data_IF_660353424880
#
_entry.id   IF_660353424880
#
_cell.length_a   1.000
_cell.length_b   1.000
_cell.length_c   1.000
_cell.angle_alpha   90.00
_cell.angle_beta   90.00
_cell.angle_gamma   90.00
#
_symmetry.space_group_name_H-M   'P 1'
#
loop_
_entity.id
_entity.type
_entity.pdbx_description
1 polymer ?
#
# COMPACT_ATOMS: atom_id res chain seq x y z
N UNK A 1 3.91 -5.14 36.28
CA UNK A 1 3.85 -4.27 37.00
C UNK A 1 3.79 -2.48 36.23
N UNK A 2 3.44 -2.26 37.73
CA UNK A 2 3.11 -0.70 37.90
C UNK A 2 3.43 0.29 37.87
N UNK A 3 3.94 0.58 37.00
CA UNK A 3 4.93 2.06 36.95
C UNK A 3 4.23 3.34 37.62
N UNK A 4 5.54 4.18 38.81
CA UNK A 4 5.16 5.43 39.07
C UNK A 4 4.79 6.19 37.85
N UNK A 5 4.53 7.75 38.60
CA UNK A 5 4.57 8.57 37.72
C UNK A 5 5.57 9.05 37.00
N UNK A 6 6.56 9.25 38.02
CA UNK A 6 8.18 9.71 37.39
C UNK A 6 8.51 8.26 36.73
N UNK A 7 8.69 7.18 37.15
CA UNK A 7 8.94 6.22 36.34
C UNK A 7 8.63 6.16 34.66
N UNK A 8 7.03 6.49 34.47
CA UNK A 8 6.72 6.73 33.59
C UNK A 8 7.31 7.79 32.61
N UNK A 9 7.49 9.02 33.24
CA UNK A 9 8.02 10.33 32.50
C UNK A 9 9.27 9.63 32.32
N UNK A 10 10.18 8.93 33.27
CA UNK A 10 11.61 9.06 32.88
C UNK A 10 11.57 8.21 31.38
N UNK A 11 10.91 7.25 31.24
CA UNK A 11 10.83 6.40 30.37
C UNK A 11 10.06 7.06 28.64
N UNK A 12 9.63 7.92 29.07
CA UNK A 12 9.07 8.62 28.35
C UNK A 12 10.35 9.08 27.63
N UNK A 13 10.97 10.07 28.37
CA UNK A 13 12.27 11.21 28.14
C UNK A 13 13.21 10.15 27.12
N UNK A 14 12.98 8.48 27.78
CA UNK A 14 14.45 7.73 27.28
C UNK A 14 14.02 7.07 26.33
N UNK A 15 12.54 6.35 26.13
CA UNK A 15 12.27 5.40 24.49
C UNK A 15 11.27 6.15 23.74
N UNK A 16 11.43 7.57 23.76
CA UNK A 16 10.60 8.49 22.80
C UNK A 16 11.64 8.84 21.73
N UNK A 17 11.51 8.67 20.41
CA UNK A 17 12.26 8.80 19.66
C UNK A 17 11.45 9.63 18.16
N UNK A 18 12.39 10.50 17.90
CA UNK A 18 12.22 11.67 17.01
C UNK A 18 12.46 11.49 15.26
N UNK A 19 11.82 11.26 14.63
CA UNK A 19 12.45 11.74 13.22
C UNK A 19 11.81 12.70 12.57
N UNK A 20 12.15 13.89 12.56
CA UNK A 20 12.00 15.11 11.84
C UNK A 20 11.66 14.86 10.60
N UNK A 21 12.75 14.17 9.67
CA UNK A 21 12.43 13.99 8.11
C UNK A 21 11.64 13.25 7.62
N UNK A 22 10.92 12.55 8.80
CA UNK A 22 10.05 11.69 7.82
C UNK A 22 8.53 11.84 8.84
N UNK A 23 8.16 13.18 9.57
CA UNK A 23 7.35 13.52 10.55
C UNK A 23 6.71 12.95 11.28
N UNK A 24 7.74 11.93 12.08
CA UNK A 24 7.07 10.50 12.93
C UNK A 24 8.16 10.64 14.02
N UNK A 25 7.08 10.16 14.86
CA UNK A 25 7.63 9.76 16.58
C UNK A 25 7.43 8.61 17.05
N UNK A 26 8.13 7.63 17.85
CA UNK A 26 8.12 6.33 18.34
C UNK A 26 8.05 6.35 20.14
N UNK A 27 6.89 5.93 20.14
CA UNK A 27 6.66 6.27 21.46
C UNK A 27 7.26 4.47 22.20
N UNK A 28 7.99 4.18 22.70
CA UNK A 28 8.16 2.62 23.22
C UNK A 28 7.72 3.18 24.99
N UNK A 29 7.59 3.79 25.41
CA UNK A 29 7.77 4.21 27.10
C UNK A 29 6.90 3.22 27.34
N UNK A 30 5.43 2.75 26.88
CA UNK A 30 4.35 2.42 27.63
C UNK A 30 5.01 0.66 27.23
N UNK A 31 5.78 0.08 26.45
CA UNK A 31 6.31 -1.43 25.87
C UNK A 31 7.00 -1.70 27.54
N UNK A 32 6.11 -3.17 27.71
CA UNK A 32 6.84 -4.03 28.68
C UNK A 32 8.23 -4.62 28.48
N UNK A 33 9.23 -4.25 28.93
CA UNK A 33 10.41 -5.31 27.79
C UNK A 33 11.19 -5.51 29.11
N UNK A 34 12.03 -5.85 29.63
CA UNK A 34 13.35 -6.45 30.11
C UNK A 34 14.64 -5.60 30.41
N UNK A 35 15.15 -5.07 31.46
CA UNK A 35 16.16 -3.64 31.29
C UNK A 35 17.10 -4.06 30.23
N UNK A 36 17.90 -5.20 29.98
CA UNK A 36 18.80 -5.88 29.39
C UNK A 36 18.16 -6.10 27.74
N UNK A 37 16.83 -5.72 27.21
CA UNK A 37 16.03 -5.80 26.13
C UNK A 37 17.03 -5.52 25.47
N UNK A 38 17.10 -4.01 24.99
CA UNK A 38 17.95 -3.19 24.06
C UNK A 38 19.54 -3.92 23.56
N UNK A 39 20.00 -4.27 24.71
CA UNK A 39 21.72 -4.58 25.01
C UNK A 39 21.68 -6.35 24.11
N UNK A 40 20.43 -6.99 25.03
CA UNK A 40 20.34 -8.38 24.16
C UNK A 40 20.12 -8.42 22.85
N UNK A 41 18.98 -7.27 22.28
CA UNK A 41 18.24 -7.43 21.09
C UNK A 41 19.67 -6.75 19.59
N UNK A 42 20.72 -5.75 20.39
CA UNK A 42 21.62 -5.22 19.28
C UNK A 42 21.97 -6.43 18.65
N UNK A 43 22.28 -7.69 18.68
CA UNK A 43 23.38 -8.72 17.29
C UNK A 43 22.47 -8.66 16.69
N UNK A 44 21.23 -9.11 16.67
CA UNK A 44 19.59 -9.47 15.85
C UNK A 44 19.45 -7.80 15.29
N UNK A 45 19.22 -7.01 15.49
CA UNK A 45 19.16 -5.96 15.35
C UNK A 45 20.26 -5.53 14.07
N UNK A 46 21.33 -5.89 14.19
CA UNK A 46 22.33 -5.48 13.41
C UNK A 46 22.54 -6.30 11.95
N UNK A 47 21.78 -7.81 12.27
CA UNK A 47 21.95 -8.86 11.36
C UNK A 47 20.61 -8.71 10.75
N UNK A 48 19.39 -8.16 11.14
CA UNK A 48 18.28 -7.75 10.39
C UNK A 48 18.44 -6.46 9.73
N UNK A 49 19.01 -5.67 9.68
CA UNK A 49 19.44 -3.86 9.05
C UNK A 49 20.27 -4.54 7.48
N UNK A 50 21.33 -5.48 8.05
CA UNK A 50 22.27 -6.22 7.24
C UNK A 50 21.15 -6.52 6.01
N UNK A 51 20.57 -7.79 6.51
CA UNK A 51 19.46 -8.40 5.61
C UNK A 51 18.91 -7.50 4.87
N UNK A 52 18.05 -6.29 5.34
CA UNK A 52 17.40 -5.51 5.08
C UNK A 52 17.60 -4.83 3.75
N UNK A 53 19.01 -4.60 4.23
CA UNK A 53 19.97 -3.73 2.75
C UNK A 53 20.18 -4.36 1.66
N UNK A 54 20.79 -6.11 1.78
CA UNK A 54 20.41 -6.73 0.91
C UNK A 54 19.49 -7.29 0.22
N UNK A 55 18.13 -6.99 0.70
CA UNK A 55 16.48 -7.19 0.25
C UNK A 55 16.56 -6.15 -0.85
N UNK A 56 16.91 -4.59 -0.08
CA UNK A 56 16.86 -3.25 -1.11
C UNK A 56 17.33 -3.64 -2.36
N UNK A 57 18.85 -4.08 -2.23
CA UNK A 57 19.53 -4.59 -3.77
C UNK A 57 19.20 -5.50 -4.24
N UNK A 58 18.49 -6.14 -4.52
CA UNK A 58 17.93 -7.26 -4.44
C UNK A 58 18.28 -8.51 -4.53
N UNK A 59 18.33 -8.93 -2.70
CA UNK A 59 18.42 -10.41 -2.62
C UNK A 59 17.20 -11.07 -2.62
N UNK A 60 17.31 -12.63 -3.31
CA UNK A 60 16.12 -13.44 -3.11
C UNK A 60 15.48 -13.82 -1.81
N UNK A 61 14.23 -12.80 -1.73
CA UNK A 61 13.36 -13.13 -0.34
C UNK A 61 12.75 -14.16 -0.21
N UNK A 62 12.24 -14.89 -0.85
CA UNK A 62 11.68 -16.18 -1.41
C UNK A 62 12.13 -16.93 -2.21
N UNK A 63 13.30 -17.71 -1.63
CA UNK A 63 13.97 -19.07 -1.51
C UNK A 63 13.07 -19.79 -2.54
N UNK A 64 12.21 -20.09 -2.67
CA UNK A 64 11.15 -21.38 -2.86
C UNK A 64 10.89 -20.84 -4.49
N UNK A 65 10.54 -19.45 -4.90
CA UNK A 65 10.14 -18.94 -5.84
C UNK A 65 11.52 -18.49 -6.62
N UNK A 66 12.50 -18.60 -5.60
CA UNK A 66 13.85 -17.75 -6.48
C UNK A 66 12.96 -16.06 -6.83
N UNK A 67 12.17 -15.40 -5.77
CA UNK A 67 11.88 -14.13 -6.00
C UNK A 67 12.76 -13.04 -4.85
N UNK A 68 12.76 -12.00 -5.84
CA UNK A 68 13.00 -10.38 -4.97
C UNK A 68 11.85 -10.26 -4.59
N UNK A 69 11.84 -9.41 -3.62
CA UNK A 69 10.93 -8.23 -3.19
C UNK A 69 11.27 -7.09 -3.61
N UNK A 70 9.89 -6.18 -4.30
CA UNK A 70 10.71 -4.55 -5.13
C UNK A 70 9.54 -3.62 -4.35
N UNK A 71 9.10 -3.82 -3.04
CA UNK A 71 8.29 -2.32 -2.85
C UNK A 71 8.70 -0.85 -2.84
N UNK A 72 10.53 -1.19 -2.61
CA UNK A 72 10.93 0.15 -2.04
C UNK A 72 11.30 0.83 -3.77
N UNK A 73 11.52 -0.32 -4.36
CA UNK A 73 11.70 -0.14 -6.41
C UNK A 73 10.29 1.39 -6.85
N UNK A 74 9.49 0.21 -6.22
CA UNK A 74 8.30 1.15 -6.68
C UNK A 74 7.76 2.61 -6.42
N UNK A 75 8.50 2.74 -5.00
CA UNK A 75 8.60 3.93 -4.21
C UNK A 75 9.97 5.27 -4.85
N UNK A 76 11.15 4.25 -5.46
CA UNK A 76 12.12 5.20 -6.06
C UNK A 76 12.61 4.26 -7.08
N UNK A 77 12.40 3.99 -8.35
CA UNK A 77 12.85 3.42 -9.16
C UNK A 77 14.21 3.58 -9.56
N UNK A 78 15.22 4.18 -9.21
CA UNK A 78 16.56 4.27 -9.10
C UNK A 78 17.07 3.60 -7.64
N UNK A 79 16.50 2.62 -6.98
CA UNK A 79 16.66 1.86 -6.22
C UNK A 79 16.88 0.27 -6.82
N UNK A 80 16.43 0.14 -8.32
CA UNK A 80 15.92 -0.74 -8.94
C UNK A 80 17.65 -1.78 -9.14
N UNK A 81 17.53 -2.97 -8.50
CA UNK A 81 18.96 -3.52 -9.15
C UNK A 81 19.31 -3.60 -10.33
N UNK A 82 18.66 -3.63 -11.34
CA UNK A 82 19.23 -3.72 -12.89
C UNK A 82 18.24 -2.76 -13.20
N UNK A 83 18.84 -2.25 -14.63
CA UNK A 83 18.29 -1.01 -15.48
C UNK A 83 16.94 -1.53 -15.82
N UNK A 84 16.98 -3.10 -16.31
CA UNK A 84 15.59 -3.67 -16.89
C UNK A 84 14.97 -3.20 -16.36
N UNK A 85 14.91 -3.91 -14.53
CA UNK A 85 13.77 -3.37 -13.76
C UNK A 85 13.32 -1.78 -13.41
N UNK A 86 14.31 -1.42 -13.41
CA UNK A 86 14.15 0.33 -12.95
C UNK A 86 12.68 0.69 -14.63
N UNK A 87 13.63 0.64 -15.86
CA UNK A 87 12.75 0.98 -16.98
C UNK A 87 11.48 0.28 -17.08
N UNK A 88 10.96 -0.98 -16.71
CA UNK A 88 10.01 -1.55 -16.51
C UNK A 88 8.78 -0.78 -15.82
N UNK A 89 9.23 -0.27 -14.17
CA UNK A 89 8.56 0.22 -13.40
C UNK A 89 8.18 1.51 -14.31
N UNK A 90 9.40 2.36 -14.81
CA UNK A 90 9.19 4.10 -15.32
C UNK A 90 7.98 3.62 -16.36
N UNK A 91 8.07 2.78 -17.30
CA UNK A 91 7.30 2.19 -17.62
C UNK A 91 5.68 2.18 -17.64
N UNK A 92 5.40 1.48 -16.80
CA UNK A 92 4.32 1.17 -16.02
C UNK A 92 3.56 2.10 -15.63
N UNK A 93 4.37 2.74 -14.76
CA UNK A 93 3.79 4.23 -14.42
C UNK A 93 3.46 5.32 -15.02
N UNK A 94 4.25 5.33 -16.32
CA UNK A 94 3.80 5.92 -17.51
C UNK A 94 2.69 5.68 -18.27
N UNK A 95 2.46 4.73 -18.72
CA UNK A 95 1.05 3.79 -18.87
C UNK A 95 0.09 3.99 -18.55
N UNK A 96 0.02 3.71 -16.83
CA UNK A 96 -0.72 4.27 -16.38
C UNK A 96 -1.80 5.29 -16.06
N UNK A 97 -0.45 6.22 -16.13
CA UNK A 97 -0.68 7.71 -16.10
C UNK A 97 -1.49 7.83 -17.20
N UNK A 98 -0.82 7.56 -18.60
CA UNK A 98 -1.42 7.57 -19.85
C UNK A 98 -3.17 7.36 -19.88
N UNK A 99 -3.03 6.15 -19.64
CA UNK A 99 -4.18 5.35 -19.73
C UNK A 99 -5.33 6.18 -18.88
N UNK A 100 -5.13 6.20 -17.61
CA UNK A 100 -6.13 7.27 -16.60
C UNK A 100 -6.48 8.55 -17.70
N UNK A 101 -5.37 9.29 -18.10
CA UNK A 101 -5.98 10.50 -18.84
C UNK A 101 -6.86 10.53 -19.93
N UNK A 102 -6.09 9.05 -20.78
CA UNK A 102 -7.42 9.05 -21.67
C UNK A 102 -9.01 8.44 -21.48
N UNK A 103 -8.47 7.66 -20.34
CA UNK A 103 -10.02 7.66 -19.94
C UNK A 103 -10.84 8.66 -19.19
N UNK A 104 -10.31 9.29 -18.47
CA UNK A 104 -10.44 10.88 -17.93
C UNK A 104 -11.12 11.95 -19.01
N UNK A 105 -10.46 11.87 -20.05
CA UNK A 105 -10.53 12.68 -21.31
C UNK A 105 -12.31 11.93 -22.39
N UNK A 106 -12.56 10.89 -21.78
CA UNK A 106 -13.45 10.01 -22.91
C UNK A 106 -12.77 9.55 -24.08
N UNK A 107 -11.81 9.40 -24.23
CA UNK A 107 -10.70 8.51 -25.63
C UNK A 107 -10.97 7.26 -25.20
N UNK A 108 -10.93 6.71 -24.44
CA UNK A 108 -11.35 5.43 -23.68
C UNK A 108 -13.12 5.49 -22.99
N UNK A 109 -13.53 4.50 -23.75
CA UNK A 109 -14.99 4.55 -23.33
C UNK A 109 -15.56 3.18 -23.05
N UNK A 110 -16.82 2.78 -22.21
CA UNK A 110 -17.08 1.91 -22.66
C UNK A 110 -18.23 1.58 -23.54
N UNK A 111 -19.07 0.10 -23.28
CA UNK A 111 -20.11 0.17 -24.87
C UNK A 111 -21.30 1.10 -24.62
N UNK A 112 -21.66 2.24 -22.84
CA UNK A 112 -22.34 2.97 -23.37
C UNK A 112 -21.83 4.14 -23.23
N UNK A 113 -20.59 4.76 -23.62
CA UNK A 113 -19.72 5.57 -24.09
C UNK A 113 -18.80 5.82 -22.29
N UNK A 114 -19.05 7.34 -21.91
CA UNK A 114 -17.36 7.63 -21.00
C UNK A 114 -18.09 7.02 -19.70
N UNK A 115 -16.53 6.62 -19.26
CA UNK A 115 -16.83 5.59 -17.80
C UNK A 115 -17.35 6.65 -16.55
N UNK A 116 -18.08 6.08 -15.90
CA UNK A 116 -18.91 7.21 -14.82
C UNK A 116 -18.48 6.53 -13.44
N UNK A 117 -18.35 5.10 -13.84
CA UNK A 117 -18.03 4.21 -12.20
C UNK A 117 -16.65 3.20 -12.74
N UNK A 118 -15.60 2.82 -11.67
CA UNK A 118 -14.51 1.99 -11.33
C UNK A 118 -15.05 0.41 -10.46
N UNK A 119 -15.38 -0.62 -11.39
CA UNK A 119 -15.13 -1.81 -10.43
C UNK A 119 -13.97 -2.51 -10.16
N UNK A 120 -13.46 -2.38 -9.00
CA UNK A 120 -12.18 -3.14 -8.01
C UNK A 120 -12.55 -4.84 -7.87
N UNK A 121 -12.18 -5.34 -8.66
CA UNK A 121 -11.97 -6.92 -8.24
C UNK A 121 -10.81 -7.33 -7.74
N UNK A 122 -10.69 -7.22 -6.41
CA UNK A 122 -9.88 -8.25 -5.94
C UNK A 122 -10.02 -8.59 -3.97
N UNK A 123 -8.76 -9.42 -4.04
CA UNK A 123 -9.46 -10.12 -2.16
C UNK A 123 -8.46 -9.37 -1.61
N UNK A 124 -8.81 -9.35 -0.28
CA UNK A 124 -7.26 -8.77 0.44
C UNK A 124 -6.57 -7.56 0.52
N UNK A 125 -5.18 -8.24 -0.10
CA UNK A 125 -4.39 -6.58 -0.28
C UNK A 125 -4.22 -5.95 -1.46
N UNK A 126 -5.42 -6.98 -2.52
CA UNK A 126 -5.62 -6.29 -3.82
C UNK A 126 -6.96 -5.45 -3.58
N UNK A 127 -7.85 -5.34 -2.59
CA UNK A 127 -8.75 -4.92 -2.22
C UNK A 127 -8.81 -3.59 -1.23
N UNK A 128 -7.80 -4.34 -0.05
CA UNK A 128 -7.56 -3.18 1.13
C UNK A 128 -6.99 -1.81 0.64
N UNK A 129 -5.88 -2.15 0.10
CA UNK A 129 -5.00 -0.87 -0.27
C UNK A 129 -5.72 0.08 -1.48
N UNK A 130 -6.47 -0.47 -2.90
CA UNK A 130 -7.47 0.66 -2.78
C UNK A 130 -8.07 1.47 -2.61
N UNK A 131 -9.46 0.02 -1.77
CA UNK A 131 -10.60 0.85 -0.90
C UNK A 131 -10.21 2.05 0.27
N UNK A 132 -8.46 1.54 0.90
CA UNK A 132 -7.71 2.58 1.58
C UNK A 132 -7.35 3.97 1.47
N UNK A 133 -7.07 3.87 0.00
CA UNK A 133 -6.83 4.98 -0.48
C UNK A 133 -8.30 6.10 -1.64
N UNK A 134 -8.82 5.30 -1.86
CA UNK A 134 -10.27 5.75 -2.24
C UNK A 134 -11.17 6.51 -0.80
N UNK A 135 -10.93 6.13 0.47
CA UNK A 135 -11.60 6.61 1.03
C UNK A 135 -11.21 7.44 1.96
N UNK A 136 -9.48 7.58 1.66
CA UNK A 136 -8.50 8.50 2.46
C UNK A 136 -8.67 9.83 1.20
N UNK A 137 -8.75 9.34 0.15
CA UNK A 137 -8.33 10.76 -0.86
C UNK A 137 -9.59 10.71 -1.66
N UNK A 138 -10.62 10.30 -1.87
CA UNK A 138 -11.41 10.23 -2.30
C UNK A 138 -12.93 11.45 -1.76
N UNK A 139 -13.26 12.24 -2.56
CA UNK A 139 -13.85 13.39 -2.21
C UNK A 139 -15.10 13.16 -3.70
N UNK A 140 -16.07 12.20 -3.11
CA UNK A 140 -17.60 12.55 -4.10
C UNK A 140 -18.11 13.75 -4.86
N UNK A 141 -17.84 14.85 -4.54
CA UNK A 141 -18.49 16.22 -5.46
C UNK A 141 -17.65 16.39 -6.88
N UNK A 142 -16.05 16.34 -5.92
CA UNK A 142 -15.39 15.60 -7.14
C UNK A 142 -14.57 15.01 -7.71
N UNK A 143 -14.71 13.54 -7.74
CA UNK A 143 -14.08 12.37 -8.07
C UNK A 143 -14.94 12.09 -9.49
N UNK A 144 -14.24 11.93 -10.55
CA UNK A 144 -14.91 12.21 -12.47
C UNK A 144 -15.31 10.76 -12.52
N UNK A 145 -15.12 9.55 -11.41
CA UNK A 145 -15.83 8.28 -11.48
C UNK A 145 -15.88 7.89 -10.34
N UNK A 146 -17.25 7.14 -9.88
CA UNK A 146 -18.06 6.21 -8.42
C UNK A 146 -16.77 5.42 -8.49
N UNK A 147 -16.14 5.09 -7.38
CA UNK A 147 -15.44 3.37 -6.90
C UNK A 147 -16.56 2.16 -6.69
N UNK A 148 -16.37 1.10 -6.68
CA UNK A 148 -16.97 0.00 -6.45
C UNK A 148 -16.63 -0.67 -6.08
N UNK A 149 -15.83 -2.05 -4.84
CA UNK A 149 -15.72 -3.37 -4.99
C UNK A 149 -16.24 -4.42 -4.84
N UNK A 150 -15.47 -5.41 -5.52
CA UNK A 150 -15.61 -6.98 -5.09
C UNK A 150 -14.17 -7.41 -4.06
N UNK A 151 -14.80 -7.50 -3.41
CA UNK A 151 -13.52 -7.69 -2.27
C UNK A 151 -13.81 -8.94 -1.81
N UNK A 152 -14.67 -9.97 -1.51
CA UNK A 152 -15.09 -11.26 -1.10
C UNK A 152 -15.66 -11.86 -2.16
N UNK A 153 -15.91 -13.46 -1.72
CA UNK A 153 -16.53 -14.36 -2.89
C UNK A 153 -18.35 -14.63 -2.37
N UNK A 154 -18.77 -13.79 -1.82
CA UNK A 154 -20.19 -13.71 -1.07
C UNK A 154 -20.91 -13.16 -2.41
N UNK A 155 -22.03 -14.21 -2.88
CA UNK A 155 -23.24 -13.88 -3.83
C UNK A 155 -23.25 -12.28 -3.57
N UNK A 156 -24.49 -12.37 -2.05
CA UNK A 156 -24.76 -11.67 -1.80
C UNK A 156 -24.40 -9.92 -1.92
N UNK A 157 -23.34 -9.74 -1.95
CA UNK A 157 -22.55 -8.95 -1.71
C UNK A 157 -22.15 -8.37 -3.05
N UNK A 158 -22.01 -9.33 -4.06
CA UNK A 158 -21.85 -9.49 -5.38
C UNK A 158 -23.21 -8.83 -5.98
N UNK A 159 -24.22 -9.39 -5.60
CA UNK A 159 -25.81 -8.89 -6.10
C UNK A 159 -25.88 -7.41 -5.83
N UNK A 160 -25.38 -6.84 -4.46
CA UNK A 160 -25.76 -5.74 -3.90
C UNK A 160 -24.95 -4.56 -4.49
N UNK A 161 -23.97 -4.79 -4.80
CA UNK A 161 -22.88 -3.78 -5.98
C UNK A 161 -23.73 -3.74 -7.29
N UNK A 162 -23.97 -5.44 -7.71
CA UNK A 162 -24.74 -5.05 -8.88
C UNK A 162 -26.05 -4.22 -9.30
N UNK A 163 -26.39 -4.21 -7.99
CA UNK A 163 -28.15 -3.53 -8.41
C UNK A 163 -27.68 -2.03 -7.93
N UNK A 164 -26.61 -1.70 -7.12
CA UNK A 164 -26.47 -0.03 -7.46
C UNK A 164 -25.74 0.70 -8.68
N UNK A 165 -25.13 -0.65 -9.51
CA UNK A 165 -24.50 -0.58 -10.65
C UNK A 165 -25.81 -0.60 -12.07
N UNK A 166 -26.93 -0.91 -11.57
CA UNK A 166 -27.98 -0.99 -12.39
C UNK A 166 -28.17 -0.15 -13.37
N UNK A 167 -27.98 -0.20 -14.44
CA UNK A 167 -28.01 0.38 -16.40
C UNK A 167 -26.65 1.19 -16.08
N UNK A 168 -25.80 0.92 -15.56
CA UNK A 168 -24.46 1.61 -15.64
C UNK A 168 -23.42 0.70 -16.00
N UNK A 169 -23.36 -0.67 -16.55
CA UNK A 169 -22.83 -1.83 -16.31
C UNK A 169 -21.73 -1.16 -17.74
N UNK A 170 -22.32 -0.68 -18.78
CA UNK A 170 -21.91 -0.33 -19.91
C UNK A 170 -21.00 1.00 -19.90
N UNK A 171 -20.73 1.55 -19.10
CA UNK A 171 -20.05 2.84 -18.26
C UNK A 171 -19.08 2.50 -16.98
N UNK A 172 -19.11 1.26 -16.46
CA UNK A 172 -18.15 0.65 -16.05
C UNK A 172 -16.88 -0.01 -16.25
N UNK A 173 -15.77 0.50 -15.93
CA UNK A 173 -14.87 0.33 -15.77
C UNK A 173 -13.88 -0.81 -15.09
N UNK A 174 -14.15 -2.11 -15.05
CA UNK A 174 -13.40 -3.21 -14.46
C UNK A 174 -12.09 -3.19 -13.99
N UNK A 175 -11.20 -3.21 -12.97
CA UNK A 175 -10.05 -3.60 -12.74
C UNK A 175 -9.62 -4.36 -11.63
N UNK A 176 -9.22 -5.57 -12.35
CA UNK A 176 -8.53 -6.61 -11.75
C UNK A 176 -7.43 -6.81 -11.31
N UNK A 177 -7.74 -7.08 -9.63
CA UNK A 177 -6.12 -7.31 -9.32
C UNK A 177 -6.02 -8.41 -8.95
N UNK A 178 -4.97 -9.42 -9.25
CA UNK A 178 -4.54 -10.88 -8.79
C UNK A 178 -3.26 -10.97 -8.42
#
# INVERSE_FOLDING_TARGET
MTFSKEQLWHRFQTFRSEFPALGLAVDLSRVNFPENFFDSMTPAMHKAYAAMSELEKGAIANPDEKRMVGHYWLRNAALAPTAEIRLAIEEALAAVKSFTAEVHAGKVVGANGSFQNVLVIGIGGSALGPQFVAKALGQPARDKMKVFFFDNTDPDGMDKVLAELSGELGRTLAVVIS
#
